data_IF_817190942761
#
_entry.id   IF_817190942761
#
_cell.length_a   1.000
_cell.length_b   1.000
_cell.length_c   1.000
_cell.angle_alpha   90.00
_cell.angle_beta   90.00
_cell.angle_gamma   90.00
#
_symmetry.space_group_name_H-M   'P 1'
#
loop_
_entity.id
_entity.type
_entity.pdbx_description
1 polymer ?
#
# COMPACT_ATOMS: atom_id res chain seq x y z
N UNK A 1 -1.05 4.91 32.47
CA UNK A 1 -1.70 5.42 30.95
C UNK A 1 -3.19 4.31 30.86
N UNK A 2 -4.33 4.66 31.10
CA UNK A 2 -5.61 4.11 30.86
C UNK A 2 -5.27 3.72 29.13
N UNK A 3 -5.99 2.92 28.93
CA UNK A 3 -6.18 2.27 27.61
C UNK A 3 -6.74 3.91 26.70
N UNK A 4 -7.98 4.49 27.69
CA UNK A 4 -8.27 5.69 26.42
C UNK A 4 -7.72 6.70 26.25
N UNK A 5 -6.59 6.65 27.13
CA UNK A 5 -5.13 7.83 26.70
C UNK A 5 -4.14 7.70 25.43
N UNK A 6 -4.46 6.49 25.12
CA UNK A 6 -4.21 5.95 23.35
C UNK A 6 -4.64 6.36 22.35
N UNK A 7 -5.95 6.13 23.11
CA UNK A 7 -7.19 6.39 21.40
C UNK A 7 -7.24 7.56 21.10
N UNK A 8 -7.08 8.92 21.61
CA UNK A 8 -6.98 9.94 21.28
C UNK A 8 -5.55 10.86 20.93
N UNK A 9 -5.60 11.56 19.71
CA UNK A 9 -5.28 12.71 19.14
C UNK A 9 -5.45 14.10 20.23
N UNK A 10 -4.16 14.13 21.60
CA UNK A 10 -4.15 15.25 22.11
C UNK A 10 -4.80 16.38 22.23
N UNK A 11 -5.12 17.41 23.11
CA UNK A 11 -5.43 18.82 22.73
C UNK A 11 -4.91 19.94 22.20
N UNK A 12 -3.55 19.89 22.68
CA UNK A 12 -2.05 20.19 22.20
C UNK A 12 -2.04 19.60 20.63
N UNK A 13 -1.94 18.60 20.84
CA UNK A 13 -1.74 17.80 18.75
C UNK A 13 -2.79 18.83 18.46
N UNK A 14 -4.53 18.67 18.72
CA UNK A 14 -4.95 19.27 17.53
C UNK A 14 -5.08 20.30 17.38
N UNK A 15 -4.64 21.13 18.71
CA UNK A 15 -4.47 23.14 18.57
C UNK A 15 -3.28 23.20 17.51
N UNK A 16 -2.02 22.68 17.48
CA UNK A 16 -0.75 22.57 17.24
C UNK A 16 -1.44 22.47 14.88
N UNK A 17 -2.05 20.93 15.29
CA UNK A 17 -2.59 21.16 13.90
C UNK A 17 -3.70 22.07 12.94
N UNK A 18 -4.42 22.15 14.23
CA UNK A 18 -5.54 23.39 13.70
C UNK A 18 -4.84 24.53 12.91
N UNK A 19 -3.89 25.03 13.65
CA UNK A 19 -3.03 26.51 13.48
C UNK A 19 -2.48 25.99 12.11
N UNK A 20 -1.75 25.29 11.75
CA UNK A 20 -1.04 24.53 10.69
C UNK A 20 -1.56 24.85 9.64
N UNK A 21 -2.93 23.84 9.48
CA UNK A 21 -4.10 23.52 8.83
C UNK A 21 -4.71 24.98 8.46
N UNK A 22 -4.96 26.17 9.22
CA UNK A 22 -5.62 27.36 9.22
C UNK A 22 -7.23 26.54 9.87
N UNK A 23 -6.82 25.56 10.67
CA UNK A 23 -8.77 25.23 11.09
C UNK A 23 -9.27 24.47 10.11
N UNK A 24 -8.67 23.75 8.85
CA UNK A 24 -9.12 22.71 7.71
C UNK A 24 -9.24 21.46 8.01
N UNK A 25 -8.73 20.87 9.07
CA UNK A 25 -8.43 19.67 9.74
C UNK A 25 -9.53 19.32 10.33
N UNK A 26 -9.64 18.08 10.26
CA UNK A 26 -10.99 17.06 11.10
C UNK A 26 -10.09 16.00 11.85
N UNK A 27 -10.43 15.69 13.33
CA UNK A 27 -10.16 14.37 13.78
C UNK A 27 -11.57 13.76 13.84
N UNK A 28 -11.26 12.28 13.19
CA UNK A 28 -12.03 11.27 13.03
C UNK A 28 -12.18 10.44 13.89
N UNK A 29 -12.93 9.90 14.59
CA UNK A 29 -12.82 8.72 15.71
C UNK A 29 -12.89 7.40 14.45
N UNK A 30 -12.19 6.19 14.49
CA UNK A 30 -12.32 5.20 13.49
C UNK A 30 -13.29 4.27 14.60
N UNK A 31 -14.52 3.61 13.36
CA UNK A 31 -15.79 2.72 14.16
C UNK A 31 -15.20 1.58 14.27
N UNK A 32 -15.85 1.32 15.39
CA UNK A 32 -15.86 -0.20 15.88
C UNK A 32 -15.42 -1.61 14.60
N UNK A 33 -16.63 -1.00 13.63
CA UNK A 33 -16.38 -2.15 12.64
C UNK A 33 -15.16 -2.06 11.79
N UNK A 34 -14.51 -0.74 11.41
CA UNK A 34 -13.32 -0.54 10.70
C UNK A 34 -11.72 -0.59 11.44
N UNK A 35 -11.88 -1.12 12.63
CA UNK A 35 -10.73 -1.73 13.58
C UNK A 35 -10.85 -2.51 14.48
N UNK A 36 -11.95 -3.11 15.30
CA UNK A 36 -12.00 -4.20 15.88
C UNK A 36 -12.09 -5.75 15.46
N UNK A 37 -11.28 -6.53 16.07
CA UNK A 37 -11.06 -7.93 15.05
C UNK A 37 -12.73 -8.31 15.24
N UNK A 38 -12.47 -8.61 13.69
CA UNK A 38 -13.73 -9.66 13.64
C UNK A 38 -13.94 -10.94 14.67
N UNK A 39 -15.36 -11.26 15.12
CA UNK A 39 -15.66 -12.75 16.04
C UNK A 39 -15.08 -13.54 15.19
N UNK A 40 -15.56 -14.08 13.53
CA UNK A 40 -14.92 -15.20 13.29
C UNK A 40 -13.46 -15.24 12.57
N UNK A 41 -13.12 -14.74 13.32
CA UNK A 41 -11.02 -14.84 14.03
C UNK A 41 -10.81 -15.60 14.96
N UNK A 42 -10.37 -16.56 14.77
CA UNK A 42 -9.31 -17.24 16.42
C UNK A 42 -8.95 -16.60 16.75
N UNK A 43 -9.31 -16.22 18.03
CA UNK A 43 -8.54 -15.15 18.88
C UNK A 43 -7.30 -16.11 19.93
N UNK A 44 -7.21 -17.11 19.96
CA UNK A 44 -6.17 -18.02 20.53
C UNK A 44 -5.16 -18.01 19.93
N UNK A 45 -5.89 -18.40 18.13
CA UNK A 45 -4.52 -17.83 17.39
C UNK A 45 -3.98 -16.44 17.05
N UNK A 46 -4.65 -16.00 17.06
CA UNK A 46 -4.31 -14.44 16.98
C UNK A 46 -3.08 -14.50 18.33
N UNK A 47 -3.48 -14.84 19.51
CA UNK A 47 -2.77 -14.22 20.27
C UNK A 47 -1.26 -15.16 20.40
N UNK A 48 -1.45 -16.11 19.64
CA UNK A 48 -0.11 -16.82 19.26
C UNK A 48 0.66 -17.03 18.56
N UNK A 49 0.04 -16.32 17.88
CA UNK A 49 0.45 -15.79 16.28
C UNK A 49 1.09 -14.52 16.48
N UNK A 50 0.94 -13.26 17.40
CA UNK A 50 1.48 -12.07 17.94
C UNK A 50 2.49 -12.19 18.35
N UNK A 51 2.88 -13.37 19.50
CA UNK A 51 3.93 -13.13 20.05
C UNK A 51 5.21 -14.04 18.83
N UNK A 52 4.76 -15.16 18.03
CA UNK A 52 6.00 -15.15 16.98
C UNK A 52 6.34 -14.35 16.59
N UNK A 53 5.11 -13.26 15.36
CA UNK A 53 5.65 -12.53 14.42
C UNK A 53 6.20 -11.02 15.00
N UNK A 54 6.40 -10.81 16.21
CA UNK A 54 7.00 -9.67 16.85
C UNK A 54 6.50 -8.23 16.71
N UNK A 55 5.43 -8.49 15.90
CA UNK A 55 4.55 -7.18 15.75
C UNK A 55 3.39 -6.80 16.90
N UNK A 56 2.72 -5.34 17.04
CA UNK A 56 1.86 -5.11 17.91
C UNK A 56 0.38 -5.56 17.15
N UNK A 57 -0.26 -5.88 18.18
CA UNK A 57 -1.84 -6.06 18.10
C UNK A 57 -2.58 -4.99 17.07
N UNK A 58 -1.59 -3.46 17.09
CA UNK A 58 -2.71 -1.80 16.78
C UNK A 58 -1.83 -2.00 15.40
N UNK A 59 -0.53 -2.37 14.74
CA UNK A 59 -0.07 -2.75 14.05
C UNK A 59 -0.41 -3.72 12.79
N UNK A 60 -1.57 -4.47 13.46
CA UNK A 60 -2.09 -5.67 12.41
C UNK A 60 -3.17 -5.40 12.31
N UNK A 61 -3.94 -4.50 13.15
CA UNK A 61 -5.36 -3.74 12.97
C UNK A 61 -4.83 -2.18 11.69
N UNK A 62 -4.03 -1.74 11.75
CA UNK A 62 -3.75 -0.79 11.16
C UNK A 62 -3.29 -1.10 9.76
N UNK A 63 -2.75 -2.14 9.52
CA UNK A 63 -2.43 -2.92 8.29
C UNK A 63 -4.36 -3.44 7.64
N UNK A 64 -4.99 -3.83 8.55
CA UNK A 64 -6.21 -4.04 8.02
C UNK A 64 -7.09 -3.30 7.96
N UNK A 65 -6.76 -2.21 8.52
CA UNK A 65 -7.87 -0.68 8.46
C UNK A 65 -7.27 -0.48 7.13
N UNK A 66 -6.12 0.11 6.77
CA UNK A 66 -5.64 0.65 5.51
C UNK A 66 -5.88 -0.60 4.20
N UNK A 67 -5.84 -1.66 4.07
CA UNK A 67 -6.24 -2.67 3.35
C UNK A 67 -7.83 -2.79 2.97
N UNK A 68 -8.56 -2.53 4.13
CA UNK A 68 -9.89 -2.63 3.97
C UNK A 68 -10.89 -1.73 4.42
N UNK A 69 -11.01 -0.36 5.16
CA UNK A 69 -12.02 0.65 5.54
C UNK A 69 -11.61 2.40 5.54
N UNK A 70 -10.35 2.36 5.13
CA UNK A 70 -9.99 4.09 5.14
C UNK A 70 -11.12 4.52 3.99
N UNK A 71 -10.99 4.08 3.23
CA UNK A 71 -12.22 5.00 2.33
C UNK A 71 -13.66 5.18 2.30
N UNK A 72 -13.79 4.03 3.32
CA UNK A 72 -14.99 3.69 3.61
C UNK A 72 -15.96 4.74 4.65
N UNK A 73 -14.66 5.54 5.22
CA UNK A 73 -14.84 6.21 6.59
C UNK A 73 -16.05 7.55 6.33
N UNK A 74 -16.85 7.44 6.63
CA UNK A 74 -17.82 8.58 6.34
C UNK A 74 -17.29 10.36 6.16
N UNK A 75 -16.18 10.44 6.73
CA UNK A 75 -15.40 11.19 6.66
C UNK A 75 -14.77 11.92 5.38
N UNK A 76 -14.02 10.74 4.85
CA UNK A 76 -13.77 10.57 3.66
C UNK A 76 -14.80 10.45 2.07
N UNK A 77 -15.82 10.12 2.17
CA UNK A 77 -16.99 9.35 0.90
C UNK A 77 -17.00 10.47 0.41
N UNK A 78 -17.21 11.97 1.12
CA UNK A 78 -17.06 13.42 0.37
C UNK A 78 -16.42 13.43 -0.78
N UNK A 79 -15.64 12.75 -0.89
CA UNK A 79 -14.35 12.89 -1.93
C UNK A 79 -13.91 11.59 -2.91
N UNK A 80 -13.61 12.29 -4.07
CA UNK A 80 -13.03 11.20 -4.92
C UNK A 80 -11.56 10.83 -5.07
N UNK A 81 -11.39 11.83 -4.96
CA UNK A 81 -9.67 11.35 -4.59
C UNK A 81 -9.01 11.71 -3.50
N UNK A 82 -8.12 10.43 -2.68
CA UNK A 82 -7.57 10.49 -1.68
C UNK A 82 -6.15 10.87 -1.58
N UNK A 83 -5.55 11.25 -0.58
CA UNK A 83 -4.08 11.70 -0.86
C UNK A 83 -3.81 11.01 0.96
N UNK A 84 -3.15 9.60 1.16
CA UNK A 84 -2.30 9.18 2.39
C UNK A 84 -1.18 9.85 2.30
N UNK A 85 -0.81 11.21 3.58
CA UNK A 85 0.35 11.33 4.09
C UNK A 85 0.71 10.63 5.84
N UNK A 86 1.10 9.73 5.46
CA UNK A 86 2.07 8.93 7.54
C UNK A 86 2.66 10.29 8.01
N UNK A 87 2.83 9.53 8.81
CA UNK A 87 3.64 10.46 9.80
C UNK A 87 5.42 10.33 9.75
N UNK A 88 6.36 10.80 10.25
CA UNK A 88 7.53 11.04 10.35
C UNK A 88 8.12 10.46 8.22
N UNK A 89 7.42 11.61 7.68
CA UNK A 89 7.49 12.03 6.26
C UNK A 89 8.33 13.21 5.94
N UNK A 90 9.42 13.08 5.25
CA UNK A 90 9.88 14.29 5.13
C UNK A 90 9.95 14.60 3.24
N UNK A 91 9.73 16.03 2.85
CA UNK A 91 9.85 16.19 1.56
C UNK A 91 11.31 17.49 1.76
N UNK A 92 11.99 17.12 0.47
CA UNK A 92 13.16 17.46 0.29
C UNK A 92 13.01 17.88 -0.88
N UNK A 93 12.27 18.82 -1.50
CA UNK A 93 12.03 19.46 -2.94
C UNK A 93 10.49 19.82 -2.87
N UNK A 94 10.85 21.00 -3.21
CA UNK A 94 9.47 22.03 -3.24
C UNK A 94 8.66 21.71 -4.05
N UNK A 95 7.36 21.34 -4.19
CA UNK A 95 6.71 20.96 -5.12
C UNK A 95 5.70 21.94 -5.58
N UNK A 96 5.89 22.34 -6.51
CA UNK A 96 5.29 24.13 -7.52
C UNK A 96 4.17 23.53 -8.09
N UNK A 97 3.39 22.10 -8.06
CA UNK A 97 1.79 22.13 -8.50
C UNK A 97 1.08 21.27 -7.72
N UNK A 98 -0.37 20.83 -8.42
CA UNK A 98 -0.78 20.29 -7.02
C UNK A 98 -0.87 19.11 -7.65
N UNK A 99 -0.75 17.72 -6.74
CA UNK A 99 0.23 16.29 -6.81
C UNK A 99 -1.06 15.61 -7.17
N UNK A 100 -2.57 15.90 -6.68
CA UNK A 100 -3.86 15.37 -6.79
C UNK A 100 -4.01 15.92 -8.37
N UNK A 101 -3.94 17.07 -9.04
CA UNK A 101 -4.34 17.26 -10.08
C UNK A 101 -2.98 16.44 -11.43
N UNK A 102 -2.14 16.59 -11.20
CA UNK A 102 -1.12 15.66 -11.72
C UNK A 102 -1.70 14.11 -12.01
N UNK A 103 -1.68 13.77 -11.02
CA UNK A 103 -2.64 12.20 -11.15
C UNK A 103 -3.75 12.41 -12.39
N UNK A 104 -4.21 12.96 -12.12
CA UNK A 104 -5.80 13.64 -12.92
C UNK A 104 -5.48 13.48 -14.33
N UNK A 105 -4.25 14.76 -14.76
CA UNK A 105 -3.56 15.02 -15.62
C UNK A 105 -3.26 14.16 -16.36
N UNK A 106 -2.31 13.32 -15.84
CA UNK A 106 -2.17 12.10 -16.76
C UNK A 106 -2.81 10.72 -16.83
N UNK A 107 -4.35 11.17 -16.67
CA UNK A 107 -5.23 9.89 -16.64
C UNK A 107 -5.06 8.86 -16.08
N UNK A 108 -4.21 9.07 -14.67
CA UNK A 108 -3.78 7.93 -13.76
C UNK A 108 -4.97 8.18 -12.66
N UNK A 109 -4.88 6.16 -12.19
CA UNK A 109 -5.77 6.44 -11.03
C UNK A 109 -5.25 6.34 -9.46
N UNK A 110 -4.54 6.10 -9.55
CA UNK A 110 -2.79 5.79 -8.44
C UNK A 110 -1.76 6.56 -8.72
N UNK A 111 -1.22 7.07 -7.51
CA UNK A 111 -0.14 7.78 -7.94
C UNK A 111 0.88 7.70 -6.45
N UNK A 112 2.36 7.09 -6.53
CA UNK A 112 2.87 6.77 -5.76
C UNK A 112 4.11 7.44 -5.85
N UNK A 113 5.50 7.69 -5.10
CA UNK A 113 6.80 7.93 -5.09
C UNK A 113 7.81 6.62 -5.15
N UNK A 114 7.47 5.66 -4.29
CA UNK A 114 8.54 4.74 -4.07
C UNK A 114 8.09 3.58 -4.06
N UNK A 115 9.18 2.64 -4.81
CA UNK A 115 8.88 1.09 -4.51
C UNK A 115 10.19 0.96 -3.44
N UNK A 116 9.20 -0.59 -2.65
CA UNK A 116 9.63 -0.90 -1.23
C UNK A 116 9.51 -2.30 -1.74
N UNK A 117 10.73 -3.32 -1.25
CA UNK A 117 10.19 -5.06 -0.79
C UNK A 117 9.76 -4.75 0.17
N UNK A 118 8.79 -5.89 0.37
CA UNK A 118 8.60 -6.31 1.93
C UNK A 118 8.47 -7.94 2.20
N UNK A 119 8.90 -8.24 3.39
CA UNK A 119 9.36 -8.95 3.95
C UNK A 119 8.12 -10.52 3.35
N UNK A 120 8.63 -11.75 2.46
CA UNK A 120 7.81 -12.80 2.50
C UNK A 120 7.57 -13.48 3.97
N UNK A 121 8.32 -13.75 4.85
CA UNK A 121 8.55 -14.54 6.37
C UNK A 121 7.34 -13.81 7.32
N UNK A 122 7.27 -12.98 6.76
CA UNK A 122 6.37 -12.32 7.63
C UNK A 122 4.44 -12.55 7.54
N UNK A 123 4.60 -12.83 6.08
CA UNK A 123 3.38 -13.14 5.12
C UNK A 123 3.25 -14.29 4.55
N UNK A 124 3.75 -15.21 5.03
CA UNK A 124 4.01 -16.73 3.94
C UNK A 124 3.23 -17.21 3.31
N UNK A 125 1.79 -16.76 3.62
CA UNK A 125 0.70 -17.57 2.78
C UNK A 125 0.11 -16.56 1.74
N UNK A 126 0.53 -14.65 1.87
CA UNK A 126 -0.45 -13.54 1.33
C UNK A 126 -0.06 -14.65 -0.26
N UNK A 127 0.73 -14.56 -1.01
CA UNK A 127 1.23 -14.88 -2.48
C UNK A 127 -0.21 -16.01 -3.01
N UNK A 128 -0.01 -17.47 -1.81
CA UNK A 128 -0.80 -18.21 -2.15
C UNK A 128 -2.38 -17.94 -2.10
N UNK A 129 -2.42 -17.07 -0.98
CA UNK A 129 -3.77 -16.68 -1.23
C UNK A 129 -4.05 -16.03 -2.35
N UNK A 130 -3.24 -14.86 -2.65
CA UNK A 130 -4.18 -14.16 -3.73
C UNK A 130 -3.94 -14.94 -5.16
N UNK A 131 -2.96 -16.26 -5.20
CA UNK A 131 -3.51 -16.88 -6.14
C UNK A 131 -4.39 -17.77 -6.56
N UNK A 132 -4.87 -18.41 -5.31
CA UNK A 132 -6.07 -18.87 -5.01
C UNK A 132 -7.33 -18.03 -5.49
N UNK A 133 -6.79 -16.34 -4.99
CA UNK A 133 -8.65 -15.84 -5.43
C UNK A 133 -8.92 -15.39 -6.64
N UNK A 134 -7.36 -15.20 -7.23
CA UNK A 134 -7.52 -15.23 -9.02
C UNK A 134 -8.06 -15.95 -9.67
N UNK A 135 -7.67 -18.03 -9.31
CA UNK A 135 -8.16 -18.60 -9.91
C UNK A 135 -9.64 -18.95 -9.53
N UNK A 136 -10.21 -18.30 -8.40
CA UNK A 136 -11.43 -18.72 -7.98
C UNK A 136 -12.66 -18.00 -8.22
N UNK A 137 -12.16 -17.00 -8.83
CA UNK A 137 -12.69 -15.64 -9.00
C UNK A 137 -12.22 -15.04 -10.34
N UNK A 138 -11.78 -15.28 -11.01
CA UNK A 138 -11.54 -15.19 -12.82
C UNK A 138 -12.42 -14.61 -13.25
N UNK A 139 -13.71 -14.61 -13.12
CA UNK A 139 -14.80 -13.85 -13.41
C UNK A 139 -15.04 -13.03 -13.45
N UNK A 140 -14.31 -12.32 -12.28
CA UNK A 140 -14.14 -10.63 -12.29
C UNK A 140 -13.24 -10.28 -12.52
N UNK A 141 -11.96 -11.10 -13.18
CA UNK A 141 -11.03 -10.19 -14.14
C UNK A 141 -11.34 -10.47 -15.96
N UNK A 142 -11.92 -10.95 -16.23
CA UNK A 142 -12.59 -11.16 -17.31
C UNK A 142 -13.22 -10.07 -17.64
N UNK A 143 -14.01 -9.76 -16.87
CA UNK A 143 -14.99 -8.49 -16.42
C UNK A 143 -14.42 -7.28 -17.09
N UNK A 144 -12.82 -6.89 -16.82
CA UNK A 144 -12.01 -5.97 -17.56
C UNK A 144 -10.80 -6.64 -18.47
N UNK A 145 -11.30 -6.25 -19.69
CA UNK A 145 -10.58 -6.84 -20.77
C UNK A 145 -9.54 -5.98 -20.73
N UNK A 146 -8.83 -5.15 -19.95
CA UNK A 146 -7.69 -4.88 -20.67
C UNK A 146 -6.67 -5.17 -18.97
N UNK A 147 -5.41 -5.28 -20.14
CA UNK A 147 -4.41 -6.60 -19.93
C UNK A 147 -4.19 -5.54 -17.74
N UNK A 148 -4.54 -6.49 -16.74
CA UNK A 148 -3.80 -6.32 -15.62
C UNK A 148 -2.41 -5.82 -15.38
N UNK A 149 -2.05 -4.88 -14.62
CA UNK A 149 -0.36 -5.08 -14.02
C UNK A 149 0.52 -6.00 -13.60
N UNK A 150 -0.14 -7.35 -13.80
CA UNK A 150 0.38 -8.63 -13.37
C UNK A 150 1.90 -8.83 -13.32
N UNK A 151 2.24 -8.36 -13.56
CA UNK A 151 4.28 -8.55 -13.81
C UNK A 151 4.65 -7.72 -12.85
N UNK A 152 3.55 -6.73 -11.99
CA UNK A 152 4.36 -5.83 -11.00
C UNK A 152 4.44 -6.92 -9.90
N UNK A 153 3.54 -7.62 -9.28
CA UNK A 153 3.37 -8.80 -8.43
C UNK A 153 3.84 -9.65 -8.51
N UNK A 154 4.09 -10.54 -10.02
CA UNK A 154 4.12 -11.83 -10.40
C UNK A 154 5.50 -12.22 -11.09
N UNK A 155 6.89 -13.13 -11.22
CA UNK A 155 7.71 -12.87 -11.60
C UNK A 155 7.81 -13.28 -12.91
N UNK A 156 7.93 -12.40 -14.27
CA UNK A 156 7.60 -13.37 -15.41
C UNK A 156 6.69 -13.99 -15.71
N UNK A 157 6.60 -14.52 -17.07
CA UNK A 157 5.25 -15.09 -17.64
C UNK A 157 5.07 -16.41 -17.00
N UNK A 158 5.81 -17.15 -16.31
CA UNK A 158 5.77 -18.40 -15.52
C UNK A 158 4.70 -18.12 -14.17
N UNK A 159 5.16 -17.04 -13.45
CA UNK A 159 4.70 -16.65 -12.22
C UNK A 159 3.53 -16.41 -12.22
N UNK A 160 3.21 -15.69 -12.92
CA UNK A 160 1.69 -14.87 -13.75
C UNK A 160 1.01 -16.60 -13.61
N UNK A 161 1.15 -17.51 -14.47
CA UNK A 161 0.49 -18.50 -15.07
C UNK A 161 0.28 -19.14 -13.94
N UNK A 162 1.05 -19.82 -12.94
CA UNK A 162 0.97 -20.30 -11.83
C UNK A 162 -0.18 -19.24 -10.96
N UNK A 163 -0.19 -17.81 -10.50
CA UNK A 163 -1.05 -17.20 -10.02
C UNK A 163 -1.93 -17.38 -10.36
N UNK A 164 -2.13 -17.61 -11.63
CA UNK A 164 -3.80 -17.35 -12.98
C UNK A 164 -4.10 -18.81 -12.52
N UNK A 165 -3.62 -19.76 -12.21
CA UNK A 165 -3.84 -21.80 -12.11
C UNK A 165 -4.07 -21.90 -10.41
N UNK A 166 -3.54 -21.14 -9.11
CA UNK A 166 -4.08 -21.03 -7.97
C UNK A 166 -2.91 -22.06 -7.53
N UNK A 167 -1.64 -22.06 -8.36
CA UNK A 167 -0.80 -22.42 -7.53
C UNK A 167 0.43 -21.73 -7.06
N UNK A 168 0.97 -20.63 -7.46
CA UNK A 168 1.67 -19.86 -7.40
C UNK A 168 2.03 -19.85 -5.78
N UNK A 169 3.21 -19.24 -5.19
CA UNK A 169 3.18 -18.81 -3.90
C UNK A 169 4.79 -18.16 -4.07
N UNK A 170 5.55 -18.04 -2.45
CA UNK A 170 6.11 -16.53 -2.46
C UNK A 170 7.59 -16.55 -2.89
N UNK A 171 7.74 -17.63 -4.30
CA UNK A 171 8.78 -17.97 -4.96
C UNK A 171 8.35 -17.20 -6.18
N UNK A 172 7.18 -16.98 -6.79
CA UNK A 172 6.59 -16.61 -7.38
C UNK A 172 6.09 -15.22 -7.79
N UNK A 173 5.70 -14.74 -6.43
CA UNK A 173 5.97 -13.13 -5.97
C UNK A 173 7.29 -12.11 -6.05
N UNK A 174 7.19 -11.27 -7.05
CA UNK A 174 8.35 -10.29 -7.02
C UNK A 174 8.68 -9.51 -5.55
N UNK A 175 7.92 -9.25 -4.38
CA UNK A 175 8.01 -8.63 -3.22
C UNK A 175 7.77 -7.61 -3.53
N UNK A 176 7.12 -6.72 -4.43
CA UNK A 176 7.58 -5.17 -4.78
C UNK A 176 6.39 -5.09 -4.17
N UNK A 177 5.71 -3.50 -3.56
CA UNK A 177 4.97 -3.16 -2.90
C UNK A 177 5.19 -1.35 -3.70
N UNK A 178 3.95 -0.75 -4.58
CA UNK A 178 3.94 0.53 -4.31
C UNK A 178 3.90 1.14 -2.50
N UNK A 179 5.09 1.92 -2.09
CA UNK A 179 4.76 2.02 -0.85
C UNK A 179 4.15 3.27 -0.31
N UNK A 180 3.30 2.75 0.36
CA UNK A 180 1.90 3.15 -0.01
C UNK A 180 1.82 4.50 1.28
N UNK A 181 2.55 4.41 2.01
CA UNK A 181 2.82 5.37 3.46
C UNK A 181 2.48 7.21 2.34
N UNK A 182 3.08 6.95 1.21
CA UNK A 182 2.75 7.62 0.45
C UNK A 182 1.45 7.60 -0.76
N UNK A 183 0.57 8.12 -0.58
CA UNK A 183 -0.58 7.03 -1.80
C UNK A 183 -1.50 8.43 -2.24
N UNK A 184 -1.51 8.67 -3.40
CA UNK A 184 -2.78 9.30 -4.24
C UNK A 184 -3.70 8.54 -4.82
N UNK A 185 -5.20 8.83 -4.43
CA UNK A 185 -6.00 6.87 -5.41
C UNK A 185 -7.12 7.69 -5.32
N UNK A 186 -7.63 7.28 -6.54
CA UNK A 186 -9.29 7.65 -7.10
C UNK A 186 -10.26 6.42 -6.03
N UNK A 187 -11.09 7.21 -5.05
CA UNK A 187 -12.04 6.42 -4.72
C UNK A 187 -12.50 4.81 -5.16
N UNK A 188 -12.96 5.26 -6.36
CA UNK A 188 -13.69 4.07 -7.47
C UNK A 188 -12.66 2.68 -7.25
N UNK A 189 -11.30 2.91 -6.88
CA UNK A 189 -10.42 2.03 -6.98
C UNK A 189 -10.95 0.49 -6.03
N UNK A 190 -11.43 1.63 -4.97
CA UNK A 190 -11.53 0.73 -3.72
C UNK A 190 -12.74 0.38 -3.26
N UNK A 191 -13.81 1.06 -4.06
CA UNK A 191 -15.06 0.76 -4.11
C UNK A 191 -15.40 -1.06 -5.32
N UNK A 192 -14.70 -0.59 -5.96
CA UNK A 192 -14.66 -1.69 -7.25
C UNK A 192 -15.07 -3.09 -6.50
N UNK A 193 -15.89 -3.46 -7.08
CA UNK A 193 -16.70 -5.39 -6.94
C UNK A 193 -15.27 -6.13 -6.49
N UNK A 194 -14.49 -6.42 -7.76
CA UNK A 194 -12.77 -6.87 -7.62
C UNK A 194 -12.21 -6.72 -6.20
N UNK A 195 -11.83 -5.18 -5.71
CA UNK A 195 -10.80 -4.56 -4.88
C UNK A 195 -11.57 -5.23 -3.50
N UNK A 196 -12.70 -4.71 -3.50
CA UNK A 196 -14.13 -5.26 -2.36
C UNK A 196 -14.06 -6.63 -1.83
N UNK A 197 -14.65 -7.67 -3.45
CA UNK A 197 -14.51 -8.77 -3.02
C UNK A 197 -12.87 -9.69 -2.42
N UNK A 198 -11.87 -9.25 -3.40
CA UNK A 198 -10.55 -9.58 -2.88
C UNK A 198 -10.28 -9.40 -1.53
N UNK A 199 -10.05 -7.72 -0.75
CA UNK A 199 -10.02 -7.56 0.52
C UNK A 199 -11.06 -8.75 1.48
N UNK A 200 -12.21 -8.98 1.19
CA UNK A 200 -13.44 -9.92 1.91
C UNK A 200 -12.44 -10.98 1.96
N UNK A 201 -11.83 -11.35 0.80
CA UNK A 201 -11.11 -12.88 0.89
C UNK A 201 -10.41 -12.84 1.55
N UNK A 202 -9.19 -11.96 1.61
CA UNK A 202 -8.00 -12.13 2.47
C UNK A 202 -8.25 -11.59 3.89
N UNK A 203 -9.39 -10.78 4.21
CA UNK A 203 -9.74 -10.99 5.63
C UNK A 203 -10.42 -12.26 6.22
N UNK A 204 -10.81 -12.93 5.67
CA UNK A 204 -11.45 -14.21 6.13
C UNK A 204 -10.34 -15.51 6.20
N UNK A 205 -9.39 -15.50 5.05
CA UNK A 205 -8.00 -16.02 5.28
C UNK A 205 -7.68 -15.81 6.57
N UNK A 206 -7.40 -14.38 7.23
CA UNK A 206 -6.68 -14.05 8.58
C UNK A 206 -5.75 -14.04 8.07
N UNK A 207 -4.61 -13.79 7.58
CA UNK A 207 -3.38 -13.08 7.62
C UNK A 207 -2.78 -11.87 7.94
N UNK A 208 -3.99 -11.14 7.84
CA UNK A 208 -3.61 -9.82 8.98
C UNK A 208 -3.56 -10.07 10.57
N UNK A 209 -3.70 -11.42 10.81
CA UNK A 209 -3.73 -11.14 12.25
C UNK A 209 -3.07 -12.98 12.58
N UNK A 210 -3.28 -13.85 11.94
CA UNK A 210 -2.52 -15.02 12.06
C UNK A 210 -0.54 -14.79 11.16
N UNK A 211 -0.87 -13.78 10.91
CA UNK A 211 0.31 -13.63 10.23
C UNK A 211 0.78 -11.86 10.04
N UNK A 212 1.51 -11.49 9.01
CA UNK A 212 1.48 -10.17 9.42
C UNK A 212 1.36 -9.30 7.74
N UNK A 213 -0.42 -9.70 7.27
CA UNK A 213 -0.28 -8.81 5.76
C UNK A 213 0.16 -7.66 5.77
N UNK A 214 0.63 -6.70 4.95
CA UNK A 214 0.88 -5.10 4.95
C UNK A 214 -0.18 -4.48 4.19
N UNK A 215 -1.32 -3.65 4.66
CA UNK A 215 -1.61 -2.95 3.48
C UNK A 215 -0.89 -2.36 2.30
N UNK A 216 0.56 -1.85 2.02
CA UNK A 216 1.20 -1.75 1.25
C UNK A 216 1.47 -2.87 0.37
N UNK A 217 1.40 -4.32 0.43
CA UNK A 217 1.45 -5.74 -0.49
C UNK A 217 0.00 -6.01 -0.92
N UNK A 218 -1.13 -5.91 0.19
CA UNK A 218 -2.49 -5.71 -0.13
C UNK A 218 -2.98 -4.91 -1.44
N UNK A 219 -2.47 -3.78 -1.08
CA UNK A 219 -2.77 -2.76 -2.27
C UNK A 219 -1.87 -3.26 -3.52
N UNK A 220 -0.87 -3.34 -3.57
CA UNK A 220 -0.10 -3.91 -5.03
C UNK A 220 -0.73 -5.13 -5.33
N UNK A 221 -1.35 -5.97 -5.00
CA UNK A 221 -2.05 -6.72 -5.83
C UNK A 221 -3.25 -6.72 -6.18
N UNK A 222 -3.98 -5.52 -5.19
CA UNK A 222 -5.23 -5.11 -5.88
C UNK A 222 -5.04 -4.11 -6.80
N UNK A 223 -4.11 -3.27 -6.86
CA UNK A 223 -3.94 -2.31 -8.27
C UNK A 223 -3.03 -2.68 -9.27
N UNK A 224 -2.77 -4.21 -8.67
CA UNK A 224 -1.93 -4.98 -10.24
C UNK A 224 -3.35 -5.97 -11.19
N UNK A 225 -4.31 -6.19 -10.10
CA UNK A 225 -5.42 -6.75 -11.06
C UNK A 225 -6.19 -5.99 -11.34
N UNK A 226 -6.31 -4.75 -10.64
CA UNK A 226 -7.57 -3.60 -10.94
C UNK A 226 -6.91 -2.47 -12.01
N UNK A 227 -5.95 -2.53 -12.04
CA UNK A 227 -5.30 -1.20 -12.95
C UNK A 227 -4.46 -1.75 -14.11
N UNK A 228 -4.14 -0.82 -15.39
CA UNK A 228 -3.50 -1.03 -16.39
C UNK A 228 -2.07 -0.59 -15.91
N UNK A 229 -1.02 -0.60 -16.47
CA UNK A 229 0.18 0.46 -16.29
C UNK A 229 0.29 1.96 -16.43
N UNK A 230 -0.80 2.22 -17.44
CA UNK A 230 -0.48 3.11 -17.60
C UNK A 230 -1.63 4.38 -16.62
N UNK A 231 -2.48 3.40 -15.77
CA UNK A 231 -3.26 3.86 -15.00
C UNK A 231 -2.94 4.28 -13.13
N UNK A 232 -1.38 3.90 -13.62
CA UNK A 232 -0.50 4.27 -12.09
C UNK A 232 0.60 4.86 -12.73
N UNK A 233 0.36 6.09 -11.74
CA UNK A 233 1.45 6.98 -11.92
C UNK A 233 3.03 7.01 -11.21
N UNK A 234 3.72 7.26 -11.36
CA UNK A 234 5.29 7.13 -10.48
C UNK A 234 5.52 8.95 -10.06
N UNK A 235 5.40 9.22 -8.82
CA UNK A 235 6.09 11.19 -8.54
C UNK A 235 7.99 11.07 -9.01
N UNK A 236 8.53 10.71 -9.84
CA UNK A 236 9.83 10.81 -9.74
C UNK A 236 10.56 11.92 -9.69
N UNK A 237 9.50 13.30 -9.52
CA UNK A 237 10.47 14.60 -8.89
C UNK A 237 9.97 14.86 -7.46
N UNK A 238 9.77 14.09 -6.40
CA UNK A 238 9.22 14.57 -5.14
C UNK A 238 10.33 13.41 -4.71
N UNK A 239 11.23 14.07 -3.87
CA UNK A 239 12.60 13.65 -3.03
C UNK A 239 11.83 13.58 -1.64
N UNK A 240 11.24 12.42 -1.29
CA UNK A 240 10.12 12.25 -0.09
C UNK A 240 10.95 10.77 0.37
N UNK A 241 10.87 10.83 2.01
CA UNK A 241 11.06 10.28 2.66
C UNK A 241 10.84 9.59 3.93
N UNK A 242 11.13 8.64 4.03
CA UNK A 242 9.44 8.30 5.11
C UNK A 242 10.57 7.34 6.10
N UNK A 243 10.57 7.67 8.03
CA UNK A 243 11.01 6.97 8.19
C UNK A 243 12.97 7.09 8.70
N UNK A 244 13.71 7.93 7.56
CA UNK A 244 14.61 7.88 7.58
C UNK A 244 15.63 7.34 6.00
N UNK A 245 14.81 6.42 5.75
CA UNK A 245 15.13 4.98 4.69
C UNK A 245 15.51 5.57 3.64
N UNK A 246 16.15 4.98 2.99
CA UNK A 246 16.90 4.91 1.26
C UNK A 246 15.62 6.10 0.45
N UNK A 247 15.25 6.65 0.03
CA UNK A 247 14.74 7.29 -1.16
C UNK A 247 15.66 7.91 -2.42
N UNK A 248 14.58 8.19 -3.61
CA UNK A 248 15.04 8.45 -4.74
C UNK A 248 15.41 10.34 -4.45
N UNK A 249 16.75 10.74 -4.51
CA UNK A 249 16.88 12.47 -4.68
C UNK A 249 16.82 12.90 -5.90
N UNK A 250 15.62 13.66 -6.44
CA UNK A 250 15.63 14.23 -7.87
C UNK A 250 16.66 15.70 -7.29
N UNK A 251 18.10 15.37 -7.60
CA UNK A 251 18.89 16.29 -6.96
C UNK A 251 19.31 17.38 -8.33
N UNK A 252 19.11 16.70 -9.40
CA UNK A 252 19.02 17.66 -10.64
C UNK A 252 17.61 18.43 -10.88
N UNK A 253 16.94 18.63 -9.35
CA UNK A 253 16.38 20.09 -9.54
C UNK A 253 16.82 21.30 -8.70
N UNK A 254 16.66 22.07 -9.16
CA UNK A 254 17.32 23.35 -8.44
C UNK A 254 15.99 23.60 -7.03
N UNK A 255 15.63 23.03 -6.94
CA UNK A 255 14.20 22.83 -5.99
C UNK A 255 14.40 22.09 -4.65
N UNK A 256 15.31 21.30 -4.94
CA UNK A 256 15.14 20.33 -3.96
C UNK A 256 16.80 20.66 -2.99
N UNK A 257 16.56 20.47 -1.71
CA UNK A 257 17.49 20.70 -1.05
C UNK A 257 18.14 19.04 -0.39
N UNK A 258 17.86 17.93 -1.21
CA UNK A 258 18.86 16.45 -0.60
C UNK A 258 20.23 16.59 -1.17
N UNK A 259 21.14 16.09 -1.27
CA UNK A 259 22.31 15.86 -1.57
C UNK A 259 21.94 14.60 -1.54
N UNK A 260 23.01 13.52 -3.14
CA UNK A 260 22.87 12.24 -3.31
C UNK A 260 24.23 11.99 -2.56
N UNK A 261 23.64 11.84 -0.96
CA UNK A 261 24.83 11.69 0.13
C UNK A 261 23.99 10.81 1.19
N UNK A 262 24.62 10.08 1.97
CA UNK A 262 23.84 9.20 3.15
C UNK A 262 22.65 7.94 2.08
N UNK A 263 21.99 8.09 2.87
CA UNK A 263 21.02 6.86 2.44
C UNK A 263 20.39 7.26 0.95
N UNK A 264 20.37 8.58 0.29
CA UNK A 264 19.97 8.80 -1.00
C UNK A 264 21.35 8.23 -2.19
N UNK A 265 22.26 8.37 -1.81
CA UNK A 265 23.93 7.95 -2.72
C UNK A 265 23.84 7.31 -3.98
N UNK A 266 23.33 6.31 -3.74
CA UNK A 266 22.94 5.06 -4.23
C UNK A 266 21.49 4.63 -4.36
N UNK A 267 20.42 5.04 -3.66
CA UNK A 267 19.36 4.74 -3.77
C UNK A 267 18.73 4.65 -5.28
N UNK A 268 18.07 3.24 -5.37
CA UNK A 268 17.41 2.76 -6.84
C UNK A 268 16.59 2.04 -6.57
N UNK A 269 14.94 2.70 -6.67
CA UNK A 269 14.13 1.32 -6.10
C UNK A 269 13.80 0.55 -7.64
N UNK A 270 14.26 0.79 -8.77
CA UNK A 270 13.98 0.24 -10.37
C UNK A 270 13.07 0.66 -10.67
N UNK A 271 12.35 1.21 -10.16
CA UNK A 271 10.45 1.47 -10.52
C UNK A 271 9.89 1.27 -12.09
N UNK A 272 11.08 1.27 -13.10
CA UNK A 272 10.70 1.42 -14.29
C UNK A 272 10.57 -0.29 -14.73
N UNK A 273 11.48 -0.58 -13.95
CA UNK A 273 12.08 -2.41 -14.95
C UNK A 273 10.30 -3.03 -14.20
N UNK A 274 9.73 -3.05 -12.63
CA UNK A 274 8.51 -3.58 -12.15
C UNK A 274 7.40 -3.50 -13.12
N UNK A 275 7.50 -2.63 -14.31
CA UNK A 275 6.32 -2.06 -14.77
C UNK A 275 6.26 -2.74 -16.14
N UNK A 276 7.64 -2.78 -16.44
CA UNK A 276 8.09 -3.01 -17.61
C UNK A 276 8.84 -4.79 -17.62
N UNK A 277 8.12 -5.32 -17.06
CA UNK A 277 8.54 -6.60 -16.43
C UNK A 277 7.76 -8.31 -17.38
N UNK A 278 8.54 -7.81 -18.59
CA UNK A 278 8.25 -9.18 -19.34
C UNK A 278 9.55 -10.18 -19.40
N UNK A 279 10.65 -9.31 -19.21
CA UNK A 279 12.16 -9.76 -19.69
C UNK A 279 13.17 -9.80 -18.26
N UNK A 280 12.39 -10.11 -16.87
CA UNK A 280 13.68 -10.38 -15.90
C UNK A 280 13.81 -11.57 -15.13
N UNK A 281 14.24 -12.33 -15.44
CA UNK A 281 15.29 -13.16 -14.90
C UNK A 281 16.39 -12.57 -14.23
N UNK A 282 17.13 -12.70 -12.85
CA UNK A 282 17.77 -12.34 -12.26
C UNK A 282 18.39 -10.54 -12.08
N UNK A 283 18.39 -10.37 -10.30
CA UNK A 283 18.96 -9.19 -9.99
C UNK A 283 18.10 -8.11 -9.56
N UNK A 284 17.42 -8.84 -8.49
CA UNK A 284 17.60 -7.97 -7.14
C UNK A 284 17.15 -8.28 -5.70
N UNK A 285 18.05 -9.51 -5.29
CA UNK A 285 18.54 -9.97 -3.78
C UNK A 285 19.66 -9.41 -3.88
N UNK A 286 20.06 -8.35 -3.37
CA UNK A 286 21.03 -8.17 -2.14
C UNK A 286 20.56 -6.94 -1.44
N UNK A 287 19.89 -6.79 -0.62
CA UNK A 287 20.13 -5.45 0.22
C UNK A 287 21.22 -4.74 0.70
#
# INVERSE_FOLDING_TARGET
MSKDELATVSDDVKAKISWITEGRAEFVALTEESWEIPEFYDQTLIDTSLLDISFSKGYCQMCRFYSGFFWRNPAVTKYEWLWRLDTEIEFHCDIPYDPVQRVIDTNALYGFVQIAPDADWVQPTLASNVSAFLQSHSDLLHSHSSHPNMGFTWRGKEGIENAMSGVAGNDDWTRMCMYNNFEISHRSIWESRLYTTFFEYLDRAGGFFYERWGDAPVHSFGLAMSLRTDQIMQFSDMGYQHQGWGYECPAHLDRCTCVKEGVAASFNDNAETWFNATDYDTLLLNP
#
